data_IF_671221913605
#
_entry.id   IF_671221913605
#
_cell.length_a   1.000
_cell.length_b   1.000
_cell.length_c   1.000
_cell.angle_alpha   90.00
_cell.angle_beta   90.00
_cell.angle_gamma   90.00
#
_symmetry.space_group_name_H-M   'P 1'
#
loop_
_entity.id
_entity.type
_entity.pdbx_description
1 polymer ?
#
# COMPACT_ATOMS: atom_id res chain seq x y z
N UNK A 1 -8.62 -21.86 11.01
CA UNK A 1 -9.18 -20.68 10.40
C UNK A 1 -7.90 -20.14 10.16
N UNK A 2 -7.92 -19.61 8.45
CA UNK A 2 -6.87 -19.08 7.99
C UNK A 2 -7.32 -17.32 8.02
N UNK A 3 -6.75 -16.51 9.01
CA UNK A 3 -6.66 -15.46 9.43
C UNK A 3 -6.46 -14.95 8.13
N UNK A 4 -6.82 -13.87 7.37
CA UNK A 4 -6.38 -12.94 6.29
C UNK A 4 -5.16 -12.56 6.77
N UNK A 5 -4.04 -13.02 6.32
CA UNK A 5 -2.63 -12.01 6.85
C UNK A 5 -2.76 -10.88 6.77
N UNK A 6 -2.87 -9.90 7.58
CA UNK A 6 -2.62 -8.73 7.81
C UNK A 6 -1.82 -8.31 6.50
N UNK A 7 -2.19 -7.67 6.22
CA UNK A 7 -1.21 -7.38 5.12
C UNK A 7 -0.09 -6.25 5.25
N UNK A 8 1.32 -6.89 5.45
CA UNK A 8 2.21 -6.12 6.09
C UNK A 8 2.07 -4.63 5.72
N UNK A 9 2.17 -3.86 6.57
CA UNK A 9 1.52 -2.17 6.39
C UNK A 9 3.12 -1.98 5.34
N UNK A 10 2.36 -1.83 3.92
CA UNK A 10 3.28 -1.83 3.03
C UNK A 10 3.93 -0.47 3.16
N UNK A 11 4.97 -0.26 2.28
CA UNK A 11 6.36 0.74 2.44
C UNK A 11 5.83 1.70 0.96
N UNK A 12 5.79 3.17 1.06
CA UNK A 12 5.80 3.82 0.05
C UNK A 12 7.64 3.29 -0.58
N UNK A 13 7.58 3.17 -1.44
CA UNK A 13 9.07 3.05 -2.77
C UNK A 13 9.62 4.65 -2.63
N UNK A 14 9.10 5.53 -2.51
CA UNK A 14 9.92 6.79 -2.75
C UNK A 14 10.55 7.59 -1.55
N UNK A 15 9.59 7.87 -0.51
CA UNK A 15 9.78 7.90 1.21
C UNK A 15 10.18 7.37 1.71
N UNK A 16 9.61 5.76 1.89
CA UNK A 16 9.75 4.58 2.69
C UNK A 16 8.67 4.82 3.43
N UNK A 17 7.70 5.56 3.89
CA UNK A 17 6.61 5.84 4.68
C UNK A 17 5.81 4.59 4.66
N UNK A 18 5.14 4.52 5.78
CA UNK A 18 4.03 3.19 5.84
C UNK A 18 2.48 3.62 5.70
N UNK A 19 2.81 2.94 4.82
CA UNK A 19 1.17 2.91 3.95
C UNK A 19 0.49 2.63 4.32
N UNK A 20 -0.99 3.34 4.65
CA UNK A 20 -2.55 2.74 5.21
C UNK A 20 -2.82 1.34 4.82
N UNK A 21 -3.50 0.77 5.92
CA UNK A 21 -4.39 -0.55 5.69
C UNK A 21 -4.92 -0.27 3.95
N UNK A 22 -4.81 -1.03 3.28
CA UNK A 22 -5.45 -1.14 1.74
C UNK A 22 -6.91 -0.79 2.11
N UNK A 23 -7.72 -0.21 1.18
CA UNK A 23 -8.96 -0.26 0.75
C UNK A 23 -9.28 -1.43 0.03
N UNK A 24 -10.29 -2.28 0.63
CA UNK A 24 -10.21 -3.36 -0.10
C UNK A 24 -11.42 -3.28 -1.82
N UNK A 25 -12.05 -1.76 -1.99
CA UNK A 25 -12.19 -1.16 -3.41
C UNK A 25 -11.30 -0.56 -3.91
N UNK A 26 -10.24 0.04 -4.25
CA UNK A 26 -9.37 0.71 -4.43
C UNK A 26 -7.94 -0.63 -4.95
N UNK A 27 -7.75 -1.63 -4.20
CA UNK A 27 -6.79 -2.48 -5.01
C UNK A 27 -5.80 -2.00 -4.91
N UNK A 28 -4.82 -0.98 -4.69
CA UNK A 28 -3.99 -0.25 -4.43
C UNK A 28 -3.77 0.45 -3.31
N UNK A 29 -2.53 1.02 -3.18
CA UNK A 29 -2.35 1.67 -1.50
C UNK A 29 -1.66 3.82 -2.28
N UNK A 30 -2.55 4.26 -1.27
CA UNK A 30 -1.93 5.91 -2.11
C UNK A 30 -0.81 6.47 -0.57
N UNK A 31 -0.07 6.76 -1.32
CA UNK A 31 0.83 7.39 -0.23
C UNK A 31 0.38 9.17 0.38
N UNK A 32 0.04 9.77 1.49
CA UNK A 32 -0.53 10.33 2.16
C UNK A 32 0.42 11.36 1.50
N UNK A 33 2.16 10.83 1.54
CA UNK A 33 2.78 12.36 1.72
C UNK A 33 3.32 13.02 0.29
N UNK A 34 3.98 11.69 -0.52
CA UNK A 34 4.04 11.72 -2.14
C UNK A 34 2.97 11.75 -3.24
N UNK A 35 1.65 11.86 -2.58
CA UNK A 35 0.10 11.37 -3.36
C UNK A 35 0.69 10.07 -4.45
N UNK A 36 1.11 9.39 -3.92
CA UNK A 36 1.94 8.47 -5.53
C UNK A 36 0.58 7.17 -4.92
N UNK A 37 0.62 6.58 -5.82
CA UNK A 37 -0.55 5.51 -5.64
C UNK A 37 0.74 4.43 -6.21
N UNK A 38 0.66 3.23 -5.17
CA UNK A 38 1.57 1.79 -5.25
C UNK A 38 0.59 0.60 -5.47
N UNK A 39 1.00 -0.50 -6.03
CA UNK A 39 0.75 -1.76 -6.25
C UNK A 39 0.74 -2.34 -5.15
N UNK A 40 0.14 -4.07 -5.24
CA UNK A 40 0.09 -4.88 -4.33
C UNK A 40 2.21 -5.49 -5.12
N UNK A 41 2.25 -5.37 -5.36
CA UNK A 41 3.92 -5.75 -5.46
C UNK A 41 5.22 -4.74 -5.05
N UNK A 42 3.93 -3.49 -4.47
CA UNK A 42 4.97 -2.28 -3.97
C UNK A 42 5.63 -1.43 -4.73
N UNK A 43 5.49 -1.15 -6.44
CA UNK A 43 5.47 -0.61 -7.35
C UNK A 43 4.88 0.36 -7.67
N UNK A 44 5.05 1.61 -7.98
CA UNK A 44 4.63 2.79 -8.08
C UNK A 44 3.65 2.51 -9.30
N UNK A 45 2.44 2.96 -9.53
CA UNK A 45 1.30 2.98 -10.61
C UNK A 45 1.61 4.12 -11.86
N UNK A 46 1.54 5.26 -10.92
CA UNK A 46 1.89 6.28 -11.79
C UNK A 46 2.96 7.34 -10.84
#
# INVERSE_FOLDING_TARGET
MCEPRADDPKRCPDCGAALPLRDPLIGWWLCDDCEVAVDENGERIA
#
